data_IF_738910345281
#
_entry.id   IF_738910345281
#
_cell.length_a   1.000
_cell.length_b   1.000
_cell.length_c   1.000
_cell.angle_alpha   90.00
_cell.angle_beta   90.00
_cell.angle_gamma   90.00
#
_symmetry.space_group_name_H-M   'P 1'
#
loop_
_entity.id
_entity.type
_entity.pdbx_description
1 polymer ?
#
# COMPACT_ATOMS: atom_id res chain seq x y z
N UNK A 1 11.93 -21.37 61.53
CA UNK A 1 10.90 -21.02 60.42
C UNK A 1 11.68 -20.07 59.48
N UNK A 2 11.32 -21.15 57.69
CA UNK A 2 11.96 -20.53 57.05
C UNK A 2 11.20 -19.56 56.38
N UNK A 3 11.95 -18.24 56.77
CA UNK A 3 11.57 -16.91 56.04
C UNK A 3 11.15 -17.17 54.27
N UNK A 4 9.74 -16.59 54.42
CA UNK A 4 8.95 -17.33 53.05
C UNK A 4 9.16 -16.11 51.31
N UNK A 5 9.14 -14.88 51.77
CA UNK A 5 9.31 -14.30 50.62
C UNK A 5 10.45 -12.91 51.34
N UNK A 6 11.51 -12.99 50.05
CA UNK A 6 12.47 -11.65 50.15
C UNK A 6 11.47 -10.60 49.95
N UNK A 7 11.49 -9.52 50.90
CA UNK A 7 10.94 -7.97 50.90
C UNK A 7 11.90 -7.43 49.58
N UNK A 8 11.32 -7.00 48.27
CA UNK A 8 11.48 -5.94 47.21
C UNK A 8 11.67 -4.67 47.38
N UNK A 9 12.70 -4.09 47.41
CA UNK A 9 13.00 -3.02 48.29
C UNK A 9 12.37 -1.95 46.77
N UNK A 10 11.77 -0.67 47.58
CA UNK A 10 10.55 0.23 46.50
C UNK A 10 11.58 0.75 45.11
N UNK A 11 12.91 0.77 45.13
CA UNK A 11 13.53 0.80 43.95
C UNK A 11 13.72 -0.40 43.24
N UNK A 12 13.80 -1.40 43.83
CA UNK A 12 13.69 -2.41 42.93
C UNK A 12 12.17 -2.91 41.67
N UNK A 13 11.37 -2.73 42.84
CA UNK A 13 9.88 -2.21 42.44
C UNK A 13 9.49 -1.92 41.12
N UNK A 14 10.01 0.01 41.01
CA UNK A 14 10.09 0.63 40.12
C UNK A 14 11.07 0.45 39.20
N UNK A 15 12.12 -0.36 39.08
CA UNK A 15 12.41 -0.77 37.93
C UNK A 15 12.21 -2.41 37.15
N UNK A 16 11.47 -2.85 37.98
CA UNK A 16 10.95 -4.08 37.26
C UNK A 16 9.65 -3.30 36.43
N UNK A 17 8.80 -2.46 37.37
CA UNK A 17 7.72 -1.64 36.64
C UNK A 17 8.20 -1.04 35.17
N UNK A 18 9.21 -0.37 35.42
CA UNK A 18 9.89 0.68 34.22
C UNK A 18 10.42 -0.51 32.50
N UNK A 19 10.90 -1.64 33.41
CA UNK A 19 11.17 -3.09 32.61
C UNK A 19 9.97 -3.41 31.89
N UNK A 20 8.38 -3.42 32.40
CA UNK A 20 7.58 -4.25 32.05
C UNK A 20 6.69 -2.99 31.13
N UNK A 21 7.08 -1.86 31.28
CA UNK A 21 6.79 -0.46 30.84
C UNK A 21 7.33 -0.14 29.34
N UNK A 22 8.68 -1.11 29.33
CA UNK A 22 8.94 -0.64 27.91
C UNK A 22 8.60 -1.41 26.88
N UNK A 23 8.14 -0.70 25.70
CA UNK A 23 7.70 -1.37 24.49
C UNK A 23 8.70 -2.62 24.30
N UNK A 24 7.98 -4.25 24.77
CA UNK A 24 8.65 -4.86 24.05
C UNK A 24 8.54 -5.01 22.26
N UNK A 25 9.63 -4.70 21.95
CA UNK A 25 10.29 -4.81 20.69
C UNK A 25 9.12 -6.43 20.35
N UNK A 26 8.25 -6.68 19.58
CA UNK A 26 7.93 -7.77 19.46
C UNK A 26 8.93 -8.17 18.10
N UNK A 27 9.89 -9.21 18.75
CA UNK A 27 10.49 -10.52 18.54
C UNK A 27 10.07 -10.78 17.01
N UNK A 28 10.73 -10.13 15.76
CA UNK A 28 10.26 -10.27 14.71
C UNK A 28 10.26 -11.55 14.04
N UNK A 29 8.95 -12.32 14.14
CA UNK A 29 9.01 -13.65 13.40
C UNK A 29 9.44 -13.67 11.91
N UNK A 30 10.58 -13.75 11.70
CA UNK A 30 11.39 -13.90 10.42
C UNK A 30 10.90 -14.95 9.40
N UNK A 31 9.36 -15.13 9.38
CA UNK A 31 8.59 -15.42 8.19
C UNK A 31 8.14 -14.77 7.50
N UNK A 32 8.41 -13.71 7.00
CA UNK A 32 8.01 -12.28 6.67
C UNK A 32 6.68 -12.01 6.64
N UNK A 33 5.94 -12.34 7.31
CA UNK A 33 4.73 -12.35 7.71
C UNK A 33 4.34 -10.76 8.50
N UNK A 34 3.47 -10.13 7.61
CA UNK A 34 3.01 -8.84 8.62
C UNK A 34 1.05 -8.86 8.93
N UNK A 35 1.54 -8.16 9.96
CA UNK A 35 0.21 -7.77 11.02
C UNK A 35 -1.25 -7.47 9.78
N UNK A 36 -2.29 -7.76 10.50
CA UNK A 36 -3.82 -7.14 9.80
C UNK A 36 -3.32 -5.44 10.19
N UNK A 37 -2.55 -4.75 11.23
CA UNK A 37 -2.59 -3.53 11.82
C UNK A 37 -1.86 -2.79 10.73
N UNK A 38 -0.47 -3.56 10.06
CA UNK A 38 0.56 -2.94 8.95
C UNK A 38 -0.16 -3.05 7.44
N UNK A 39 -1.16 -3.97 7.14
CA UNK A 39 -1.94 -4.09 5.79
C UNK A 39 -2.86 -3.04 6.17
N UNK A 40 -3.30 -2.60 7.06
CA UNK A 40 -4.46 -1.33 7.21
C UNK A 40 -3.88 -0.07 7.14
N UNK A 41 -2.30 0.20 6.94
CA UNK A 41 -1.90 1.60 7.05
C UNK A 41 -1.95 1.88 5.40
N UNK A 42 -1.43 0.30 4.55
CA UNK A 42 -1.99 0.79 2.97
C UNK A 42 -3.19 1.17 2.92
N UNK A 43 -3.61 2.95 2.53
CA UNK A 43 -4.99 2.99 2.06
C UNK A 43 -5.07 2.58 -0.08
N UNK A 44 -5.77 1.36 0.30
CA UNK A 44 -6.41 0.55 -0.81
C UNK A 44 -7.31 1.18 -1.32
N UNK A 45 -7.51 1.83 -2.69
CA UNK A 45 -8.94 2.70 -2.81
C UNK A 45 -8.99 2.05 -4.83
N UNK A 46 -10.57 1.63 -4.72
CA UNK A 46 -10.93 1.63 -5.79
C UNK A 46 -10.83 2.85 -6.89
N UNK A 47 -10.37 3.13 -8.39
CA UNK A 47 -10.35 4.33 -9.25
C UNK A 47 -10.81 3.81 -10.30
N UNK A 48 -11.11 5.02 -10.78
CA UNK A 48 -11.50 4.81 -12.33
C UNK A 48 -11.05 5.49 -13.53
N UNK A 49 -10.32 5.06 -14.18
CA UNK A 49 -8.90 5.63 -15.33
C UNK A 49 -9.89 6.83 -16.58
N UNK A 50 -9.80 8.01 -16.14
CA UNK A 50 -10.36 8.83 -17.00
C UNK A 50 -9.29 9.21 -18.47
N UNK A 51 -8.49 9.17 -18.48
CA UNK A 51 -7.96 9.31 -19.06
C UNK A 51 -6.23 8.91 -19.09
N UNK A 52 -5.48 7.84 -20.12
CA UNK A 52 -4.62 7.60 -20.22
C UNK A 52 -3.57 7.79 -21.17
N UNK A 53 -2.52 8.00 -21.05
CA UNK A 53 -1.15 8.27 -22.04
C UNK A 53 0.04 7.60 -22.20
N UNK A 54 0.73 7.23 -23.61
CA UNK A 54 1.77 6.73 -23.23
C UNK A 54 3.11 7.90 -23.60
N UNK A 55 3.86 7.72 -22.13
CA UNK A 55 4.81 8.37 -21.25
C UNK A 55 5.99 8.51 -22.84
N UNK A 56 6.38 9.46 -23.41
CA UNK A 56 6.88 9.61 -24.38
C UNK A 56 8.94 9.32 -24.27
N UNK A 57 9.28 9.51 -23.09
CA UNK A 57 10.16 9.08 -22.51
C UNK A 57 10.46 7.93 -21.91
N UNK A 58 9.99 6.74 -21.91
CA UNK A 58 9.48 5.42 -21.82
C UNK A 58 8.68 4.58 -22.47
N UNK A 59 9.31 3.56 -23.16
CA UNK A 59 8.34 2.56 -23.59
C UNK A 59 7.77 1.52 -22.54
N UNK A 60 7.36 1.88 -21.39
CA UNK A 60 7.16 0.97 -20.01
C UNK A 60 5.82 1.34 -19.29
N UNK A 61 6.26 2.88 -19.36
CA UNK A 61 5.12 4.04 -18.25
C UNK A 61 3.78 4.44 -19.37
N UNK A 62 2.59 4.08 -18.84
CA UNK A 62 1.62 4.81 -19.17
C UNK A 62 1.62 6.07 -18.07
N UNK A 63 1.07 7.42 -18.68
CA UNK A 63 0.27 7.93 -17.69
C UNK A 63 -1.86 7.88 -17.24
N UNK A 64 -1.95 7.33 -16.07
CA UNK A 64 -2.75 7.24 -16.47
C UNK A 64 -3.38 8.47 -15.20
N UNK A 65 -4.61 9.14 -15.15
CA UNK A 65 -5.56 10.26 -14.71
C UNK A 65 -6.92 8.93 -14.08
N UNK A 66 -6.80 9.01 -12.63
CA UNK A 66 -7.51 8.00 -11.53
C UNK A 66 -8.13 8.73 -11.02
N UNK A 67 -10.11 8.79 -11.34
CA UNK A 67 -11.20 9.24 -10.17
C UNK A 67 -11.01 8.38 -9.30
N UNK A 68 -10.91 8.47 -8.00
CA UNK A 68 -11.10 7.87 -6.75
C UNK A 68 -12.34 8.49 -5.92
N UNK A 69 -13.10 9.05 -7.13
CA UNK A 69 -14.81 9.72 -6.45
C UNK A 69 -14.32 11.09 -5.45
N UNK A 70 -13.65 11.08 -4.81
CA UNK A 70 -13.30 12.75 -3.63
C UNK A 70 -12.38 13.12 -4.71
N UNK A 71 -11.30 12.23 -5.07
CA UNK A 71 -10.42 13.71 -6.25
C UNK A 71 -10.03 12.53 -7.38
N UNK A 72 -8.84 13.10 -8.40
CA UNK A 72 -8.25 12.74 -9.39
C UNK A 72 -7.04 12.71 -9.43
N UNK A 73 -6.31 11.87 -9.26
CA UNK A 73 -4.96 11.99 -9.20
C UNK A 73 -4.02 10.93 -10.50
N UNK A 74 -2.57 11.65 -10.24
CA UNK A 74 -1.73 10.95 -11.38
C UNK A 74 -1.65 10.03 -11.13
N UNK A 75 -0.96 8.91 -11.74
CA UNK A 75 -0.61 7.40 -11.40
C UNK A 75 0.30 6.96 -12.55
N UNK A 76 1.58 6.95 -12.59
CA UNK A 76 2.33 6.40 -13.63
C UNK A 76 2.54 4.96 -13.54
N UNK A 77 1.80 4.31 -14.70
CA UNK A 77 1.81 2.70 -14.57
C UNK A 77 2.86 2.03 -15.33
N UNK A 78 3.45 0.97 -14.78
CA UNK A 78 4.59 0.88 -15.72
C UNK A 78 3.79 -0.76 -16.62
N UNK A 79 2.88 -0.15 -17.32
CA UNK A 79 1.81 -1.44 -18.01
C UNK A 79 1.75 -1.37 -19.47
N UNK A 80 2.83 -0.14 -19.93
CA UNK A 80 2.51 0.44 -21.49
C UNK A 80 3.34 -1.04 -22.04
N UNK A 81 3.94 -2.55 -22.08
CA UNK A 81 4.17 -3.17 -22.66
C UNK A 81 3.02 -3.99 -22.83
N UNK A 82 1.84 -4.32 -21.96
CA UNK A 82 0.75 -5.58 -22.26
C UNK A 82 -0.53 -4.00 -22.46
N UNK A 83 -0.27 -3.41 -22.27
CA UNK A 83 -2.09 -2.44 -22.72
C UNK A 83 -1.81 -1.27 -23.73
N UNK A 84 -2.69 -1.15 -24.47
CA UNK A 84 -2.78 0.36 -24.54
C UNK A 84 -3.84 1.26 -23.89
N UNK A 85 -3.50 2.60 -23.92
CA UNK A 85 -4.13 3.92 -23.20
C UNK A 85 -5.17 3.75 -23.17
N UNK A 86 -6.03 3.18 -24.47
CA UNK A 86 -7.67 3.45 -25.15
C UNK A 86 -8.09 1.75 -24.27
N UNK A 87 -7.56 1.33 -23.83
CA UNK A 87 -8.41 0.20 -23.92
C UNK A 87 -8.02 0.44 -21.82
N UNK A 88 -7.67 1.38 -21.75
CA UNK A 88 -7.65 1.69 -19.93
C UNK A 88 -8.46 2.69 -19.22
N UNK A 89 -8.86 3.29 -20.52
CA UNK A 89 -10.37 3.99 -20.18
C UNK A 89 -11.43 4.07 -20.11
N UNK A 90 -12.22 4.11 -18.78
CA UNK A 90 -13.31 3.80 -18.03
C UNK A 90 -13.05 2.60 -16.95
N UNK A 91 -12.21 2.02 -17.31
CA UNK A 91 -11.15 0.53 -16.60
C UNK A 91 -11.52 1.14 -14.53
N UNK A 92 -11.80 0.47 -13.74
CA UNK A 92 -12.00 0.29 -12.70
C UNK A 92 -11.03 -0.75 -12.12
N UNK A 93 -9.71 -0.19 -11.62
CA UNK A 93 -8.44 -0.15 -10.67
C UNK A 93 -8.52 -0.07 -9.43
N UNK A 94 -7.56 -0.95 -8.79
CA UNK A 94 -7.14 -1.08 -7.32
C UNK A 94 -5.70 -0.12 -7.30
N UNK A 95 -6.13 0.96 -6.38
CA UNK A 95 -4.86 1.88 -6.02
C UNK A 95 -4.31 1.88 -5.06
N UNK A 96 -2.83 1.95 -4.78
CA UNK A 96 -2.50 2.44 -3.56
C UNK A 96 -3.01 4.25 -3.46
N UNK A 97 -3.37 5.03 -2.56
CA UNK A 97 -3.48 6.05 -2.52
C UNK A 97 -2.93 6.70 -1.08
N UNK A 98 -2.04 5.97 -0.44
CA UNK A 98 -1.42 6.84 0.47
C UNK A 98 0.17 7.23 0.79
N UNK A 99 0.56 6.44 -1.12
CA UNK A 99 1.63 6.31 -1.02
C UNK A 99 2.86 7.69 -0.99
N UNK A 100 3.71 7.84 -0.71
CA UNK A 100 4.39 8.54 -1.12
C UNK A 100 4.62 9.43 -2.48
N UNK A 101 4.42 10.47 -3.35
CA UNK A 101 4.86 10.75 -4.39
C UNK A 101 6.27 10.35 -5.01
N UNK A 102 6.49 9.72 -6.24
CA UNK A 102 7.13 9.14 -6.77
C UNK A 102 7.96 9.97 -8.24
N UNK A 103 8.75 10.34 -8.60
CA UNK A 103 9.27 10.90 -9.81
C UNK A 103 9.97 9.88 -10.57
N UNK A 104 9.29 9.60 -11.83
CA UNK A 104 9.49 8.47 -12.55
C UNK A 104 9.99 9.57 -13.84
N UNK A 105 10.66 9.53 -14.69
CA UNK A 105 11.38 9.88 -15.54
C UNK A 105 10.66 11.98 -16.00
N UNK A 106 10.93 12.23 -14.45
CA UNK A 106 10.33 13.87 -14.36
C UNK A 106 8.80 13.78 -14.12
N UNK A 107 8.31 12.93 -14.05
CA UNK A 107 6.52 12.98 -14.28
C UNK A 107 6.32 12.91 -12.68
N UNK A 108 5.54 13.12 -11.93
CA UNK A 108 4.98 12.75 -10.50
C UNK A 108 3.95 11.86 -11.05
N UNK A 109 4.44 10.68 -9.90
CA UNK A 109 3.02 9.56 -9.79
C UNK A 109 2.98 9.63 -8.03
N UNK A 110 1.45 9.97 -8.09
CA UNK A 110 0.59 10.15 -6.54
C UNK A 110 0.17 8.64 -6.22
N UNK A 111 0.29 7.25 -6.93
CA UNK A 111 0.15 6.54 -6.21
C UNK A 111 0.81 4.99 -7.16
N UNK A 112 -0.17 3.94 -7.00
CA UNK A 112 0.60 2.94 -7.60
C UNK A 112 -0.82 2.03 -8.15
N UNK A 113 -0.91 1.47 -9.72
CA UNK A 113 -2.00 0.82 -10.09
C UNK A 113 -1.21 -0.39 -9.48
N UNK A 114 -2.42 -1.47 -8.89
CA UNK A 114 -2.08 -2.71 -8.66
C UNK A 114 -2.33 -3.81 -10.00
N UNK A 115 -0.99 -4.42 -10.56
CA UNK A 115 -0.88 -5.37 -11.25
C UNK A 115 -0.09 -6.69 -11.03
N UNK A 116 -0.40 -7.85 -11.34
CA UNK A 116 0.29 -8.98 -11.22
C UNK A 116 0.91 -9.43 -12.57
N UNK A 117 2.32 -9.25 -12.29
CA UNK A 117 3.28 -10.15 -13.10
C UNK A 117 3.34 -11.49 -13.39
N UNK A 118 3.15 -11.87 -14.73
CA UNK A 118 2.88 -13.07 -14.95
C UNK A 118 3.74 -13.16 -16.65
N UNK A 119 5.30 -13.96 -15.89
CA UNK A 119 5.64 -14.10 -17.08
C UNK A 119 6.49 -12.94 -18.10
N UNK A 120 6.27 -11.62 -18.06
CA UNK A 120 6.25 -10.88 -18.36
C UNK A 120 5.04 -10.00 -19.63
N UNK A 121 4.11 -10.69 -19.09
CA UNK A 121 2.35 -10.43 -19.03
C UNK A 121 2.17 -9.51 -18.15
N UNK A 122 1.93 -8.16 -18.35
CA UNK A 122 0.82 -7.47 -16.63
C UNK A 122 -0.55 -7.84 -16.76
N UNK A 123 -1.40 -8.05 -15.60
CA UNK A 123 -2.70 -8.14 -15.75
C UNK A 123 -2.65 -7.37 -14.36
N UNK A 124 -3.79 -6.48 -14.91
CA UNK A 124 -4.18 -5.51 -13.62
C UNK A 124 -5.18 -5.92 -12.84
N UNK A 125 -5.06 -5.45 -11.75
CA UNK A 125 -6.01 -6.13 -10.48
C UNK A 125 -7.39 -5.37 -10.67
N UNK A 126 -8.38 -6.10 -10.44
CA UNK A 126 -9.86 -5.49 -10.42
C UNK A 126 -10.85 -6.54 -10.00
N UNK A 127 -12.11 -6.30 -9.96
CA UNK A 127 -12.96 -6.75 -9.42
C UNK A 127 -14.06 -7.47 -10.47
N UNK A 128 -14.41 -8.44 -9.90
CA UNK A 128 -16.07 -9.42 -11.30
C UNK A 128 -16.94 -8.60 -11.27
N UNK A 129 -17.31 -7.50 -10.34
CA UNK A 129 -18.59 -6.61 -10.52
C UNK A 129 -17.86 -5.39 -10.46
N UNK A 130 -18.39 -4.55 -11.03
CA UNK A 130 -17.53 -2.89 -10.97
C UNK A 130 -18.32 -2.11 -9.56
N UNK A 131 -17.30 -1.97 -8.43
CA UNK A 131 -17.73 -1.32 -7.37
C UNK A 131 -18.34 0.14 -7.55
N UNK A 132 -18.51 1.14 -6.50
CA UNK A 132 -18.63 2.22 -6.71
C UNK A 132 -16.88 3.22 -6.26
N UNK A 133 -16.96 4.13 -7.08
CA UNK A 133 -15.51 4.74 -7.22
C UNK A 133 -14.85 5.10 -5.64
N UNK A 134 -13.57 5.20 -5.78
CA UNK A 134 -13.22 5.67 -3.96
C UNK A 134 -13.36 4.51 -2.83
N UNK A 135 -13.90 3.60 -3.14
CA UNK A 135 -14.31 2.73 -1.96
C UNK A 135 -13.27 1.78 -1.63
N UNK A 136 -12.81 2.45 0.10
CA UNK A 136 -11.37 1.52 0.19
C UNK A 136 -11.72 -0.18 0.03
N UNK A 137 -10.60 -0.97 0.00
CA UNK A 137 -10.30 -2.22 -0.10
C UNK A 137 -9.78 -2.82 0.68
N UNK A 138 -9.83 -3.73 1.12
CA UNK A 138 -9.89 -4.65 2.79
C UNK A 138 -10.15 -5.96 2.82
#
# INVERSE_FOLDING_TARGET
AKQLFPRIEDKQAAKILEELDAPKETAKDDTGQITIDEFMKVDLRTGKILEAEKVKKSRKLVKLKVDIGTETRQILAGIAESFEPEDLIGRTVIIVANLKPAKLMGIESQGMVLAANNDGSLLIAGFDQEPGLGIQVR
#
